data_IF_543910736256
#
_entry.id   IF_543910736256
#
_cell.length_a   1.000
_cell.length_b   1.000
_cell.length_c   1.000
_cell.angle_alpha   90.00
_cell.angle_beta   90.00
_cell.angle_gamma   90.00
#
_symmetry.space_group_name_H-M   'P 1'
#
loop_
_entity.id
_entity.type
_entity.pdbx_description
1 polymer ?
#
# COMPACT_ATOMS: atom_id res chain seq x y z
N UNK A 1 -73.30 -16.53 -63.06
CA UNK A 1 -72.05 -16.83 -62.45
C UNK A 1 -71.11 -16.08 -62.32
N UNK A 2 -70.95 -15.10 -61.03
CA UNK A 2 -69.89 -14.20 -61.27
C UNK A 2 -68.95 -14.72 -60.50
N UNK A 3 -67.32 -14.65 -60.16
CA UNK A 3 -65.83 -14.88 -59.78
C UNK A 3 -65.88 -13.69 -59.16
N UNK A 4 -65.87 -13.18 -57.84
CA UNK A 4 -65.02 -12.42 -57.62
C UNK A 4 -63.73 -12.34 -57.44
N UNK A 5 -62.70 -12.05 -57.76
CA UNK A 5 -61.23 -12.03 -57.11
C UNK A 5 -61.02 -11.19 -56.52
N UNK A 6 -60.69 -11.74 -54.60
CA UNK A 6 -60.26 -10.90 -54.00
C UNK A 6 -58.93 -10.84 -53.98
N UNK A 7 -58.06 -9.61 -54.19
CA UNK A 7 -56.88 -9.32 -53.79
C UNK A 7 -56.43 -8.86 -52.81
N UNK A 8 -55.77 -9.88 -52.39
CA UNK A 8 -55.14 -9.11 -50.90
C UNK A 8 -53.80 -8.83 -50.73
N UNK A 9 -53.87 -7.50 -50.71
CA UNK A 9 -52.49 -6.38 -50.99
C UNK A 9 -52.07 -6.61 -49.25
N UNK A 10 -50.83 -7.45 -49.07
CA UNK A 10 -50.25 -7.78 -47.60
C UNK A 10 -49.65 -6.26 -47.81
N UNK A 11 -49.62 -5.12 -47.00
CA UNK A 11 -48.85 -3.86 -46.36
C UNK A 11 -47.49 -4.29 -45.72
N UNK A 12 -46.25 -3.86 -46.48
CA UNK A 12 -44.96 -4.03 -45.59
C UNK A 12 -45.20 -2.97 -44.87
N UNK A 13 -45.16 -3.17 -43.30
CA UNK A 13 -44.84 -1.82 -42.67
C UNK A 13 -43.24 -2.31 -42.34
N UNK A 14 -42.50 -1.12 -42.66
CA UNK A 14 -41.59 -0.80 -42.33
C UNK A 14 -41.23 -0.42 -41.04
N UNK A 15 -40.60 -1.66 -40.24
CA UNK A 15 -40.16 -1.60 -38.90
C UNK A 15 -38.44 -0.44 -39.37
N UNK A 16 -38.72 0.93 -38.64
CA UNK A 16 -37.62 1.48 -38.35
C UNK A 16 -37.02 0.67 -37.29
N UNK A 17 -35.62 0.34 -37.68
CA UNK A 17 -34.55 -0.16 -36.46
C UNK A 17 -34.23 1.30 -35.94
N UNK A 18 -34.48 1.25 -34.60
CA UNK A 18 -34.34 2.45 -33.71
C UNK A 18 -32.85 1.99 -33.16
N UNK A 19 -31.97 2.64 -34.30
CA UNK A 19 -30.46 2.43 -33.93
C UNK A 19 -30.49 3.41 -32.58
N UNK A 20 -29.98 2.20 -30.95
CA UNK A 20 -30.18 2.75 -29.90
C UNK A 20 -28.60 3.46 -29.74
N UNK A 21 -28.36 4.05 -29.61
CA UNK A 21 -27.13 4.35 -29.33
C UNK A 21 -26.68 4.05 -28.41
N UNK A 22 -25.50 2.98 -28.51
CA UNK A 22 -25.12 2.11 -27.44
C UNK A 22 -23.98 2.96 -26.30
N UNK A 23 -24.94 3.85 -25.46
CA UNK A 23 -24.00 5.12 -24.01
C UNK A 23 -22.84 3.80 -23.99
N UNK A 24 -21.80 3.98 -24.37
CA UNK A 24 -20.53 3.90 -24.42
C UNK A 24 -20.14 3.88 -22.42
N UNK A 25 -20.92 3.04 -21.36
CA UNK A 25 -20.71 3.00 -20.56
C UNK A 25 -18.98 3.41 -19.99
N UNK A 26 -19.30 4.85 -19.25
CA UNK A 26 -17.43 4.87 -18.80
C UNK A 26 -17.21 4.36 -18.13
N UNK A 27 -15.86 3.81 -18.26
CA UNK A 27 -15.32 2.93 -17.66
C UNK A 27 -14.99 3.36 -16.29
N UNK A 28 -15.60 3.57 -15.44
CA UNK A 28 -15.11 4.13 -13.72
C UNK A 28 -14.51 4.05 -13.17
N UNK A 29 -13.90 2.25 -12.96
CA UNK A 29 -13.45 1.21 -12.28
C UNK A 29 -12.30 1.91 -12.23
N UNK A 30 -11.22 2.17 -11.30
CA UNK A 30 -10.09 2.18 -10.92
C UNK A 30 -8.89 0.98 -11.64
N UNK A 31 -8.34 1.00 -12.15
CA UNK A 31 -7.25 0.15 -12.90
C UNK A 31 -5.64 0.37 -12.04
N UNK A 32 -4.74 -0.46 -11.73
CA UNK A 32 -3.57 -0.35 -11.17
C UNK A 32 -2.65 -0.26 -12.49
N UNK A 33 -1.39 -0.04 -11.85
CA UNK A 33 -0.65 0.79 -13.28
C UNK A 33 -0.12 -1.32 -13.55
N UNK A 34 0.06 -2.07 -13.09
CA UNK A 34 -0.14 -3.86 -13.31
C UNK A 34 -1.20 -4.28 -14.10
N UNK A 35 -2.61 -3.76 -13.58
CA UNK A 35 -3.49 -4.00 -14.89
C UNK A 35 -3.86 -3.01 -16.24
N UNK A 36 -2.69 -2.41 -16.49
CA UNK A 36 -2.55 -1.65 -17.56
C UNK A 36 -1.28 -1.94 -18.70
N UNK A 37 -1.35 -3.64 -19.06
CA UNK A 37 -0.70 -4.44 -19.27
C UNK A 37 -0.21 -3.76 -20.67
N UNK A 38 -0.57 -3.08 -21.86
CA UNK A 38 -0.16 -2.72 -23.04
C UNK A 38 0.37 -1.61 -22.77
N UNK A 39 0.31 -0.82 -21.65
CA UNK A 39 1.55 0.45 -21.32
C UNK A 39 2.89 -0.25 -21.13
N UNK A 40 3.14 -1.32 -19.97
CA UNK A 40 4.33 -1.94 -20.58
C UNK A 40 5.10 -3.16 -20.91
N UNK A 41 4.15 -3.83 -21.60
CA UNK A 41 4.98 -5.40 -22.03
C UNK A 41 5.55 -5.18 -22.75
N UNK A 42 5.43 -4.04 -24.00
CA UNK A 42 6.43 -3.84 -24.94
C UNK A 42 7.98 -3.76 -24.25
N UNK A 43 7.78 -3.02 -23.30
CA UNK A 43 9.29 -2.46 -22.60
C UNK A 43 9.80 -3.74 -22.11
N UNK A 44 9.58 -4.77 -21.97
CA UNK A 44 9.80 -6.16 -21.06
C UNK A 44 10.14 -6.64 -22.54
N UNK A 45 10.31 -7.00 -23.82
CA UNK A 45 10.15 -7.82 -24.68
C UNK A 45 11.78 -8.07 -24.40
N UNK A 46 12.02 -9.15 -24.57
CA UNK A 46 13.47 -9.54 -25.43
C UNK A 46 14.58 -9.24 -23.96
N UNK A 47 13.76 -8.83 -22.38
CA UNK A 47 14.74 -8.36 -21.49
C UNK A 47 14.84 -9.59 -20.26
N UNK A 48 15.99 -9.37 -19.57
CA UNK A 48 16.07 -10.28 -18.32
C UNK A 48 15.51 -9.35 -17.00
N UNK A 49 14.31 -9.83 -16.76
CA UNK A 49 13.59 -8.74 -15.70
C UNK A 49 14.18 -9.59 -14.17
N UNK A 50 14.12 -8.59 -13.08
CA UNK A 50 13.63 -9.22 -11.52
C UNK A 50 12.31 -8.44 -11.45
N UNK A 51 11.79 -8.40 -10.28
CA UNK A 51 10.66 -8.47 -10.18
C UNK A 51 10.57 -7.71 -8.28
N UNK A 52 10.40 -6.89 -8.00
CA UNK A 52 9.91 -6.76 -6.77
C UNK A 52 8.53 -6.10 -6.38
N UNK A 53 8.30 -7.72 -5.51
CA UNK A 53 6.40 -7.92 -4.69
C UNK A 53 6.52 -8.53 -4.16
N UNK A 54 5.33 -8.91 -3.94
CA UNK A 54 4.90 -9.83 -2.63
C UNK A 54 3.04 -10.07 -2.87
N UNK A 55 2.50 -10.60 -1.80
CA UNK A 55 0.87 -11.02 -2.16
C UNK A 55 0.28 -10.22 -2.68
N UNK A 56 0.68 -8.55 -2.59
CA UNK A 56 -0.08 -7.63 -3.40
C UNK A 56 -0.36 -7.51 -4.76
N UNK A 57 0.77 -7.97 -5.24
CA UNK A 57 1.30 -7.60 -6.82
C UNK A 57 0.06 -8.63 -7.90
N UNK A 58 -1.01 -7.81 -7.32
CA UNK A 58 -2.22 -8.82 -8.60
C UNK A 58 -2.50 -8.06 -9.39
N UNK A 59 -2.94 -8.25 -10.80
CA UNK A 59 -3.56 -8.01 -11.70
C UNK A 59 -4.42 -8.79 -12.04
N UNK A 60 -5.73 -7.92 -12.60
CA UNK A 60 -6.98 -8.30 -13.37
C UNK A 60 -7.00 -8.08 -14.83
N UNK A 61 -6.60 -9.38 -15.55
CA UNK A 61 -6.75 -9.25 -16.47
C UNK A 61 -8.18 -9.54 -18.00
N UNK A 62 -8.65 -9.70 -18.83
CA UNK A 62 -9.91 -10.23 -19.45
C UNK A 62 -9.13 -11.02 -20.20
N UNK A 63 -9.72 -12.24 -19.79
CA UNK A 63 -9.26 -13.57 -20.68
C UNK A 63 -10.73 -13.63 -21.23
N UNK A 64 -10.62 -13.78 -22.92
CA UNK A 64 -11.06 -14.27 -23.80
C UNK A 64 -11.27 -16.00 -24.04
N UNK A 65 -12.54 -16.80 -23.75
CA UNK A 65 -12.57 -18.15 -24.00
C UNK A 65 -13.82 -18.21 -24.88
N UNK A 66 -13.57 -18.95 -25.71
CA UNK A 66 -14.29 -19.72 -26.51
C UNK A 66 -15.44 -20.45 -25.36
N UNK A 67 -16.81 -20.24 -25.24
CA UNK A 67 -17.85 -21.36 -23.93
C UNK A 67 -18.77 -21.94 -25.84
N UNK A 68 -19.10 -21.69 -26.36
CA UNK A 68 -19.60 -22.81 -27.41
C UNK A 68 -18.95 -22.33 -29.24
N UNK A 69 -18.90 -22.66 -30.27
CA UNK A 69 -18.63 -23.02 -31.32
C UNK A 69 -19.39 -21.00 -31.62
N UNK A 70 -17.91 -21.04 -32.24
CA UNK A 70 -18.34 -18.96 -32.52
C UNK A 70 -19.00 -17.88 -31.51
N UNK A 71 -18.63 -18.01 -30.08
CA UNK A 71 -19.13 -17.83 -28.87
C UNK A 71 -18.53 -17.69 -27.85
N UNK A 72 -17.83 -16.45 -27.98
CA UNK A 72 -16.38 -16.11 -27.20
C UNK A 72 -17.25 -15.29 -26.07
N UNK A 73 -16.94 -15.43 -24.81
CA UNK A 73 -17.06 -14.71 -23.94
C UNK A 73 -15.83 -14.74 -22.96
N UNK A 74 -15.74 -13.22 -22.40
CA UNK A 74 -14.74 -12.50 -21.85
C UNK A 74 -15.36 -12.82 -19.85
N UNK A 75 -13.89 -13.27 -19.73
CA UNK A 75 -13.95 -13.26 -18.64
C UNK A 75 -12.75 -12.90 -17.77
N UNK A 76 -12.82 -11.75 -16.23
CA UNK A 76 -12.08 -11.70 -15.87
C UNK A 76 -11.33 -12.27 -14.75
N UNK A 77 -9.94 -12.43 -15.05
CA UNK A 77 -8.98 -13.28 -14.18
C UNK A 77 -8.04 -12.50 -14.01
N UNK A 78 -7.60 -12.96 -12.65
CA UNK A 78 -6.74 -12.21 -11.22
C UNK A 78 -5.47 -13.48 -11.12
N UNK A 79 -4.64 -12.71 -11.87
CA UNK A 79 -2.87 -13.02 -11.61
C UNK A 79 -2.18 -12.36 -10.98
N UNK A 80 -1.41 -13.09 -9.84
CA UNK A 80 -0.35 -13.13 -9.37
C UNK A 80 0.56 -12.19 -10.24
N UNK A 81 1.60 -11.31 -10.64
CA UNK A 81 2.06 -10.59 -11.47
C UNK A 81 3.35 -11.19 -11.88
N UNK A 82 4.17 -11.94 -10.83
CA UNK A 82 5.13 -12.56 -11.47
C UNK A 82 5.20 -14.02 -11.97
N UNK A 83 3.77 -14.24 -11.65
CA UNK A 83 2.73 -15.57 -12.47
C UNK A 83 2.73 -15.05 -13.96
N UNK A 84 2.06 -13.81 -14.08
CA UNK A 84 1.38 -13.85 -15.08
C UNK A 84 3.02 -13.46 -16.58
N UNK A 85 3.60 -12.50 -15.84
CA UNK A 85 4.76 -12.30 -16.70
C UNK A 85 5.52 -13.35 -16.61
N UNK A 86 5.94 -14.73 -15.79
CA UNK A 86 6.73 -15.81 -16.13
C UNK A 86 6.22 -16.45 -17.24
N UNK A 87 5.00 -16.22 -17.21
CA UNK A 87 4.27 -17.10 -18.26
C UNK A 87 4.06 -16.95 -19.53
N UNK A 88 4.76 -15.06 -20.20
CA UNK A 88 4.43 -14.21 -21.07
C UNK A 88 5.77 -14.55 -21.97
N UNK A 89 5.50 -14.96 -23.34
CA UNK A 89 5.92 -15.39 -24.42
C UNK A 89 6.79 -13.89 -24.63
N UNK A 90 8.14 -13.97 -24.37
CA UNK A 90 9.17 -13.25 -25.16
C UNK A 90 9.80 -12.09 -23.85
N UNK A 91 9.13 -12.55 -22.96
CA UNK A 91 10.06 -12.01 -21.04
C UNK A 91 10.60 -12.79 -20.58
N UNK A 92 11.54 -12.81 -19.63
CA UNK A 92 12.57 -13.78 -19.03
C UNK A 92 12.60 -12.93 -17.58
N UNK A 93 11.96 -13.54 -16.51
CA UNK A 93 11.91 -13.41 -15.44
C UNK A 93 13.19 -14.19 -14.54
N UNK A 94 13.84 -12.94 -14.12
CA UNK A 94 15.23 -13.92 -13.54
C UNK A 94 15.24 -14.68 -12.15
N UNK A 95 14.42 -13.20 -11.39
CA UNK A 95 14.67 -13.69 -10.21
C UNK A 95 13.38 -13.05 -9.84
N UNK A 96 12.98 -12.95 -7.84
CA UNK A 96 11.91 -12.12 -7.77
C UNK A 96 12.60 -11.47 -5.87
N UNK A 97 12.39 -10.09 -5.92
CA UNK A 97 12.80 -9.65 -4.55
C UNK A 97 11.55 -9.45 -3.67
N UNK A 98 11.67 -9.82 -2.49
CA UNK A 98 10.61 -9.93 -1.71
C UNK A 98 10.90 -8.83 -0.49
N UNK A 99 10.01 -7.99 0.15
CA UNK A 99 10.34 -7.37 1.09
C UNK A 99 9.72 -7.81 2.24
N UNK A 100 9.48 -7.48 3.35
CA UNK A 100 9.09 -7.93 4.74
C UNK A 100 7.58 -7.87 4.25
N UNK A 101 7.56 -9.24 5.00
CA UNK A 101 5.77 -10.11 4.97
C UNK A 101 6.12 -11.09 3.53
N UNK A 102 7.23 -11.55 3.44
CA UNK A 102 7.72 -12.54 2.64
C UNK A 102 6.94 -12.45 1.01
N UNK A 103 7.16 -13.23 -0.45
CA UNK A 103 6.76 -12.90 -1.18
C UNK A 103 5.55 -12.69 -1.17
N UNK A 104 4.39 -14.29 -0.51
CA UNK A 104 3.40 -14.98 -1.01
C UNK A 104 2.47 -14.95 0.67
N UNK A 105 3.19 -13.76 1.28
CA UNK A 105 2.21 -12.99 2.50
C UNK A 105 2.40 -14.32 3.30
N UNK A 106 2.54 -15.19 3.46
CA UNK A 106 2.74 -16.29 4.61
C UNK A 106 3.58 -15.46 6.01
N UNK A 107 4.51 -14.41 6.31
CA UNK A 107 5.40 -14.27 6.85
C UNK A 107 5.50 -13.60 7.84
N UNK A 108 5.68 -13.28 9.25
CA UNK A 108 5.58 -12.53 10.10
C UNK A 108 6.21 -11.38 10.20
N UNK A 109 5.81 -9.85 10.64
CA UNK A 109 6.08 -8.41 10.77
C UNK A 109 8.40 -8.84 10.62
N UNK A 110 8.66 -9.80 11.96
CA UNK A 110 9.61 -9.63 12.13
C UNK A 110 10.52 -11.08 11.73
N UNK A 111 9.65 -11.65 10.98
CA UNK A 111 10.83 -13.22 10.12
C UNK A 111 11.90 -13.27 9.61
N UNK A 112 12.22 -13.70 9.46
CA UNK A 112 13.99 -13.51 9.04
C UNK A 112 13.45 -14.49 8.21
N UNK A 113 13.14 -13.45 6.85
CA UNK A 113 12.96 -14.19 5.34
C UNK A 113 14.33 -14.51 4.71
N UNK A 114 14.63 -15.65 4.77
CA UNK A 114 15.69 -16.25 3.86
C UNK A 114 15.50 -16.26 2.41
N UNK A 115 16.37 -16.12 1.81
CA UNK A 115 16.42 -16.51 0.14
C UNK A 115 16.12 -17.94 -0.26
N UNK A 116 14.89 -18.27 -0.90
CA UNK A 116 14.59 -19.24 -1.41
C UNK A 116 14.07 -19.43 -2.84
N UNK A 117 13.40 -20.64 -3.21
CA UNK A 117 12.25 -20.61 -4.43
C UNK A 117 11.56 -20.67 -4.39
N UNK A 118 10.65 -20.09 -4.94
CA UNK A 118 9.01 -20.26 -5.44
C UNK A 118 8.66 -21.07 -6.14
N UNK A 119 8.03 -22.35 -5.07
CA UNK A 119 7.73 -23.51 -5.66
C UNK A 119 6.56 -23.17 -6.94
N UNK A 120 5.94 -22.44 -6.90
CA UNK A 120 5.08 -22.11 -8.69
C UNK A 120 5.96 -21.53 -9.77
N UNK A 121 6.80 -21.13 -9.82
CA UNK A 121 7.27 -21.10 -11.08
C UNK A 121 8.95 -21.16 -10.91
N UNK A 122 9.44 -21.88 -10.03
CA UNK A 122 10.96 -22.42 -10.17
C UNK A 122 11.74 -21.20 -9.89
N UNK A 123 11.65 -19.44 -9.88
CA UNK A 123 11.73 -18.43 -9.29
C UNK A 123 13.03 -18.15 -8.38
N UNK A 124 14.31 -17.81 -8.51
CA UNK A 124 14.81 -17.32 -7.21
C UNK A 124 14.66 -16.32 -6.31
N UNK A 125 13.94 -16.56 -5.09
CA UNK A 125 13.41 -15.34 -4.08
C UNK A 125 14.76 -14.91 -3.40
N UNK A 126 14.34 -13.55 -3.60
CA UNK A 126 15.74 -13.21 -2.77
C UNK A 126 15.07 -11.86 -1.69
N UNK A 127 15.34 -11.64 -0.62
CA UNK A 127 14.87 -10.91 0.91
C UNK A 127 15.51 -9.73 0.97
N UNK A 128 14.52 -8.52 0.83
CA UNK A 128 14.88 -7.27 1.02
C UNK A 128 14.65 -7.18 2.16
N UNK A 129 14.76 -8.05 3.33
CA UNK A 129 14.44 -7.35 4.63
C UNK A 129 15.53 -8.19 5.88
N UNK A 130 15.45 -7.56 7.15
CA UNK A 130 16.21 -8.04 7.78
C UNK A 130 17.67 -7.54 7.67
N UNK A 131 18.69 -8.15 7.39
CA UNK A 131 20.33 -7.79 6.62
C UNK A 131 20.56 -6.64 5.78
N UNK A 132 20.00 -7.39 4.73
CA UNK A 132 19.76 -7.22 3.20
C UNK A 132 19.11 -6.49 2.79
N UNK A 133 18.39 -5.47 3.24
CA UNK A 133 17.40 -4.44 2.57
C UNK A 133 17.67 -3.63 0.99
N UNK A 134 18.59 -3.80 0.44
CA UNK A 134 19.09 -3.32 -0.68
C UNK A 134 19.12 -4.10 -1.54
N UNK A 135 19.25 -4.20 -2.93
CA UNK A 135 20.00 -5.40 -3.87
C UNK A 135 21.19 -4.63 -3.72
N UNK A 136 22.08 -6.26 -4.00
CA UNK A 136 23.92 -6.01 -4.14
C UNK A 136 23.62 -5.88 -5.58
N UNK A 137 25.01 -5.75 -6.24
CA UNK A 137 25.59 -5.43 -7.64
C UNK A 137 25.83 -6.61 -8.10
N UNK A 138 25.92 -7.81 -7.55
CA UNK A 138 25.59 -9.69 -8.00
C UNK A 138 24.18 -9.87 -8.15
N UNK A 139 23.57 -9.23 -7.24
CA UNK A 139 21.83 -9.86 -7.66
C UNK A 139 21.40 -8.76 -8.46
N UNK A 140 21.69 -7.92 -9.50
CA UNK A 140 21.43 -7.37 -10.17
C UNK A 140 22.43 -7.78 -11.19
N UNK A 141 23.09 -8.52 -11.82
CA UNK A 141 23.88 -8.78 -12.46
C UNK A 141 23.00 -9.44 -13.56
N UNK A 142 23.17 -9.61 -15.07
CA UNK A 142 22.26 -9.97 -15.96
C UNK A 142 20.97 -9.48 -15.80
N UNK A 143 20.60 -8.31 -15.11
CA UNK A 143 18.94 -7.73 -15.14
C UNK A 143 19.13 -6.51 -16.01
N UNK A 144 18.49 -6.41 -16.80
CA UNK A 144 18.06 -5.59 -18.05
C UNK A 144 16.78 -4.53 -17.48
N UNK A 145 16.17 -5.12 -16.50
CA UNK A 145 15.65 -3.92 -15.89
C UNK A 145 14.35 -4.66 -14.73
N UNK A 146 14.36 -3.93 -13.59
CA UNK A 146 13.50 -3.98 -12.32
C UNK A 146 12.07 -3.73 -13.00
N UNK A 147 11.01 -4.08 -11.96
CA UNK A 147 9.77 -3.69 -11.70
C UNK A 147 9.92 -3.66 -10.28
N UNK A 148 9.08 -2.89 -9.94
CA UNK A 148 8.53 -2.88 -8.42
C UNK A 148 6.95 -2.32 -8.39
N UNK A 149 5.97 -3.52 -7.80
CA UNK A 149 4.69 -3.28 -7.90
C UNK A 149 4.22 -4.07 -6.39
N UNK A 150 4.09 -3.29 -5.54
CA UNK A 150 4.09 -3.52 -4.20
C UNK A 150 2.90 -2.42 -3.46
N UNK A 151 1.83 -2.92 -3.27
CA UNK A 151 0.69 -2.14 -2.62
C UNK A 151 1.56 -1.07 -1.40
N UNK A 152 1.34 0.04 -1.37
CA UNK A 152 1.51 0.83 -0.01
C UNK A 152 0.26 1.31 0.43
N UNK A 153 0.28 1.88 1.73
CA UNK A 153 -1.09 2.57 2.66
C UNK A 153 -1.37 3.69 2.59
N UNK A 154 -0.06 4.06 2.41
CA UNK A 154 -0.15 5.94 2.23
C UNK A 154 0.86 6.55 3.86
N UNK A 155 1.18 5.79 4.55
CA UNK A 155 2.10 6.22 6.14
C UNK A 155 3.25 6.04 6.00
N UNK A 156 4.11 6.85 6.31
CA UNK A 156 5.27 6.99 6.84
C UNK A 156 6.01 5.69 7.37
N UNK A 157 5.81 4.87 8.05
CA UNK A 157 6.35 4.22 8.93
C UNK A 157 6.06 2.90 8.52
N UNK A 158 4.99 2.49 7.36
CA UNK A 158 4.79 1.79 6.49
C UNK A 158 6.12 1.56 5.61
N UNK A 159 6.28 0.31 5.49
CA UNK A 159 7.97 0.41 5.13
C UNK A 159 8.50 0.45 3.56
N UNK A 160 7.43 0.30 2.87
CA UNK A 160 7.61 -0.18 1.25
C UNK A 160 7.90 1.12 0.72
N UNK A 161 7.87 2.07 1.39
CA UNK A 161 8.60 3.22 0.62
C UNK A 161 10.00 3.49 0.93
N UNK A 162 10.63 2.49 1.64
CA UNK A 162 11.92 2.89 2.26
C UNK A 162 12.46 1.48 1.56
N UNK A 163 11.72 0.39 1.26
CA UNK A 163 11.60 -0.64 0.30
C UNK A 163 12.07 -0.19 -1.07
N UNK A 164 11.22 0.73 -1.35
CA UNK A 164 11.43 1.70 -2.76
C UNK A 164 12.52 2.64 -3.06
N UNK A 165 12.82 2.97 -2.10
CA UNK A 165 14.58 3.45 -1.84
C UNK A 165 15.73 2.96 -2.27
N UNK A 166 15.64 1.85 -1.69
CA UNK A 166 16.77 1.19 -1.53
C UNK A 166 17.12 0.50 -2.98
N UNK A 167 15.81 -0.23 -3.25
CA UNK A 167 15.59 -0.37 -4.58
C UNK A 167 15.54 0.61 -5.88
N UNK A 168 15.62 1.69 -5.82
CA UNK A 168 16.12 2.97 -6.98
C UNK A 168 17.25 3.31 -6.32
N UNK A 169 17.94 3.26 -5.34
CA UNK A 169 19.01 3.35 -5.02
C UNK A 169 20.49 2.51 -6.13
N UNK A 170 19.72 0.96 -5.60
CA UNK A 170 20.39 0.46 -6.10
C UNK A 170 20.39 -0.52 -8.07
N UNK A 171 19.05 0.38 -8.07
CA UNK A 171 18.91 0.53 -9.30
C UNK A 171 19.97 1.44 -10.26
N UNK A 172 20.43 2.76 -9.31
CA UNK A 172 20.83 3.91 -10.21
C UNK A 172 22.86 3.78 -10.18
N UNK A 173 22.62 2.80 -8.77
CA UNK A 173 24.17 2.73 -8.67
C UNK A 173 24.47 1.72 -9.97
N UNK A 174 23.60 0.67 -10.17
CA UNK A 174 24.33 -0.24 -11.46
C UNK A 174 23.81 -0.38 -12.72
N UNK A 175 23.08 1.13 -12.87
CA UNK A 175 22.91 1.58 -14.16
C UNK A 175 21.36 0.61 -14.83
N UNK A 176 20.86 0.48 -14.19
CA UNK A 176 19.35 -0.47 -14.35
C UNK A 176 18.32 0.16 -14.39
N UNK A 177 17.02 0.23 -15.18
CA UNK A 177 16.22 1.04 -15.30
C UNK A 177 14.98 0.20 -14.53
N UNK A 178 13.98 1.16 -13.97
CA UNK A 178 12.82 1.01 -12.55
C UNK A 178 11.75 1.14 -13.15
N UNK A 179 10.83 -0.22 -13.58
CA UNK A 179 9.39 0.69 -13.69
C UNK A 179 8.66 0.09 -12.10
N UNK A 180 7.95 1.55 -12.12
CA UNK A 180 6.86 1.74 -10.86
C UNK A 180 5.57 0.87 -11.38
N UNK A 181 4.82 0.14 -11.16
CA UNK A 181 3.13 -0.12 -11.85
C UNK A 181 2.94 0.51 -10.49
N UNK A 182 2.01 1.33 -10.66
CA UNK A 182 1.92 2.75 -9.31
C UNK A 182 -0.16 1.57 -8.94
N UNK A 183 -0.35 1.97 -7.29
CA UNK A 183 -1.31 1.14 -7.11
C UNK A 183 -2.00 2.62 -6.02
N UNK A 184 -3.19 2.66 -6.01
CA UNK A 184 -4.31 3.74 -5.16
C UNK A 184 -3.79 3.21 -3.89
N UNK A 185 -3.21 4.81 -3.51
CA UNK A 185 -3.34 4.94 -1.62
C UNK A 185 -4.64 5.18 -1.02
N UNK A 186 -4.83 4.37 0.01
CA UNK A 186 -6.19 4.30 0.78
C UNK A 186 -6.29 5.09 1.74
N UNK A 187 -5.25 5.76 1.96
CA UNK A 187 -4.91 7.25 3.05
C UNK A 187 -4.51 8.45 2.05
N UNK A 188 -5.23 8.32 0.52
CA UNK A 188 -4.37 9.53 -0.52
C UNK A 188 -5.41 10.44 0.04
N UNK A 189 -6.35 10.69 0.44
CA UNK A 189 -6.90 12.06 0.85
C UNK A 189 -6.94 13.11 1.65
N UNK A 190 -5.79 12.90 2.25
CA UNK A 190 -5.16 13.70 3.55
C UNK A 190 -3.86 13.71 3.36
N UNK A 191 -2.94 14.80 4.06
CA UNK A 191 -1.80 15.13 4.52
C UNK A 191 -1.55 15.53 5.84
N UNK A 192 -1.17 14.73 6.64
CA UNK A 192 -1.46 14.92 8.01
C UNK A 192 0.06 14.37 9.08
N UNK A 193 0.16 15.33 10.29
CA UNK A 193 1.25 14.49 11.28
C UNK A 193 2.68 15.13 11.31
N UNK A 194 3.00 14.96 12.83
CA UNK A 194 4.66 15.44 12.22
C UNK A 194 5.55 14.91 10.97
N UNK A 195 6.06 15.97 10.69
CA UNK A 195 7.36 15.54 9.65
C UNK A 195 8.54 14.94 10.39
N UNK A 196 9.26 13.83 9.55
CA UNK A 196 10.21 13.23 10.45
C UNK A 196 11.36 14.04 9.95
N UNK A 197 12.15 14.50 11.04
CA UNK A 197 13.52 15.45 11.55
C UNK A 197 14.58 14.02 10.81
N UNK A 198 15.83 14.36 10.15
CA UNK A 198 16.11 13.94 9.31
C UNK A 198 17.41 12.95 10.71
N UNK A 199 17.27 13.08 12.10
CA UNK A 199 18.40 12.41 13.09
C UNK A 199 17.40 11.47 12.92
N UNK A 200 16.19 11.10 13.01
CA UNK A 200 15.49 10.38 13.52
C UNK A 200 15.03 9.22 11.98
N UNK A 201 15.75 9.39 10.83
CA UNK A 201 15.68 9.08 9.71
C UNK A 201 16.07 7.02 9.99
N UNK A 202 15.54 6.38 9.56
CA UNK A 202 15.50 4.85 9.63
C UNK A 202 14.88 3.98 8.58
N UNK A 203 14.63 2.77 8.83
CA UNK A 203 14.08 2.33 7.85
C UNK A 203 12.55 2.55 8.34
N UNK A 204 11.99 2.31 9.12
CA UNK A 204 10.84 2.58 9.52
C UNK A 204 10.54 4.56 8.90
N UNK A 205 11.10 4.96 8.46
CA UNK A 205 10.89 6.55 8.34
C UNK A 205 12.15 7.10 7.38
N UNK A 206 12.18 6.82 6.68
CA UNK A 206 13.63 7.20 5.64
C UNK A 206 13.19 9.01 5.45
N UNK A 207 12.41 9.41 4.57
CA UNK A 207 12.79 10.62 4.35
C UNK A 207 12.04 11.86 5.22
N UNK A 208 11.92 12.96 4.89
CA UNK A 208 11.34 14.41 6.06
C UNK A 208 10.11 14.54 5.02
N UNK A 209 8.88 13.56 5.41
CA UNK A 209 7.52 13.61 5.06
C UNK A 209 6.86 13.38 6.28
N UNK A 210 5.52 13.94 6.30
CA UNK A 210 4.67 13.18 7.12
C UNK A 210 3.88 12.26 7.70
N UNK A 211 3.32 12.03 8.57
CA UNK A 211 3.45 10.83 8.65
C UNK A 211 2.04 10.18 7.97
N UNK A 212 1.37 11.15 7.48
CA UNK A 212 0.17 10.38 6.20
C UNK A 212 0.92 11.62 5.19
N UNK A 213 1.11 10.93 3.96
CA UNK A 213 2.15 11.84 3.15
C UNK A 213 0.72 12.34 1.95
N UNK A 214 -0.11 11.49 1.74
CA UNK A 214 -1.02 11.70 0.33
C UNK A 214 -0.54 11.25 -0.91
N UNK A 215 0.44 11.08 -1.26
CA UNK A 215 0.75 10.06 -2.70
C UNK A 215 1.09 8.87 -2.49
N UNK A 216 0.82 8.40 -3.94
CA UNK A 216 1.06 7.28 -4.54
C UNK A 216 2.38 6.69 -4.30
N UNK A 217 2.17 5.15 -4.67
CA UNK A 217 3.88 4.48 -4.07
C UNK A 217 4.28 5.36 -5.10
N UNK A 218 4.07 5.72 -7.21
CA UNK A 218 4.49 5.53 -7.96
C UNK A 218 5.07 8.07 -7.93
N UNK A 219 4.00 8.42 -7.59
CA UNK A 219 4.56 9.70 -7.14
C UNK A 219 5.42 9.57 -6.21
N UNK A 220 5.75 9.15 -5.18
CA UNK A 220 6.73 9.22 -3.63
C UNK A 220 7.93 8.72 -4.58
N UNK A 221 7.82 7.45 -5.55
CA UNK A 221 8.85 7.34 -6.31
C UNK A 221 9.69 8.69 -6.81
N UNK A 222 8.80 9.37 -7.55
CA UNK A 222 9.10 10.39 -8.42
C UNK A 222 9.77 11.93 -7.58
N UNK A 223 9.30 11.89 -6.32
CA UNK A 223 9.50 13.03 -5.63
C UNK A 223 11.01 12.18 -4.84
N UNK A 224 10.93 10.91 -4.62
CA UNK A 224 12.84 10.40 -4.36
C UNK A 224 13.92 10.42 -4.75
N UNK A 225 13.69 10.41 -6.31
CA UNK A 225 14.64 11.06 -7.37
C UNK A 225 14.56 12.54 -7.57
N UNK A 226 13.29 13.56 -7.41
CA UNK A 226 13.76 15.24 -7.98
C UNK A 226 13.86 16.00 -6.55
N UNK A 227 14.08 15.13 -4.97
CA UNK A 227 14.61 15.59 -4.04
C UNK A 227 15.81 14.93 -4.06
N UNK A 228 16.33 14.54 -4.61
CA UNK A 228 17.88 13.90 -4.55
C UNK A 228 18.37 13.26 -3.33
N UNK A 229 16.81 12.19 -3.01
CA UNK A 229 17.34 11.38 -1.66
C UNK A 229 18.06 10.25 -1.75
N UNK A 230 18.15 9.45 -2.49
CA UNK A 230 19.03 8.87 -3.13
C UNK A 230 20.52 9.33 -2.57
N UNK A 231 21.09 8.05 -2.03
CA UNK A 231 22.78 8.20 -1.69
C UNK A 231 23.83 9.41 -2.94
N UNK A 232 24.60 9.81 -2.66
CA UNK A 232 24.75 11.34 -3.30
C UNK A 232 24.48 11.81 -4.07
N UNK A 233 22.97 12.14 -3.71
CA UNK A 233 21.72 12.40 -5.34
C UNK A 233 21.98 12.09 -6.24
N UNK A 234 22.51 11.11 -6.35
CA UNK A 234 22.02 9.83 -7.61
C UNK A 234 20.76 9.96 -8.27
N UNK A 235 20.47 9.23 -9.27
CA UNK A 235 19.23 9.33 -10.10
C UNK A 235 18.66 8.43 -10.80
N UNK A 236 17.63 7.56 -10.10
CA UNK A 236 17.31 6.34 -10.97
C UNK A 236 16.74 6.76 -12.44
N UNK A 237 17.26 5.66 -13.04
CA UNK A 237 15.92 5.64 -14.14
C UNK A 237 14.92 5.51 -14.47
N UNK A 238 14.05 5.88 -13.48
CA UNK A 238 12.86 5.92 -13.22
C UNK A 238 11.62 5.91 -14.11
N UNK A 239 10.36 4.80 -13.87
CA UNK A 239 9.39 4.73 -15.23
C UNK A 239 8.15 4.39 -14.16
N UNK A 240 7.03 5.52 -14.09
CA UNK A 240 5.54 4.90 -12.83
C UNK A 240 4.82 4.61 -14.31
N UNK A 241 4.23 3.58 -14.03
CA UNK A 241 2.69 3.15 -14.87
C UNK A 241 1.97 3.76 -14.42
N UNK A 242 1.17 4.72 -14.31
CA UNK A 242 -0.22 5.29 -13.72
C UNK A 242 -0.86 4.34 -13.58
N UNK A 243 -1.98 5.03 -12.19
CA UNK A 243 -3.33 4.12 -12.03
C UNK A 243 -4.09 5.16 -13.57
N UNK A 244 -5.38 4.32 -13.69
CA UNK A 244 -6.55 4.73 -14.24
C UNK A 244 -7.98 4.89 -13.21
N UNK A 245 -8.44 6.15 -14.17
CA UNK A 245 -9.38 6.84 -13.09
C UNK A 245 -9.75 7.15 -11.52
N UNK A 246 -8.43 7.13 -11.23
CA UNK A 246 -8.08 7.53 -9.87
C UNK A 246 -7.39 8.88 -9.56
N UNK A 247 -8.03 9.42 -8.25
CA UNK A 247 -7.79 10.89 -8.05
C UNK A 247 -7.37 10.62 -6.34
N UNK A 248 -6.31 11.47 -5.67
CA UNK A 248 -6.38 11.04 -4.00
C UNK A 248 -7.42 11.15 -3.45
N UNK A 249 -8.82 11.32 -3.75
CA UNK A 249 -10.14 11.49 -3.14
C UNK A 249 -10.43 10.32 -3.26
N UNK A 250 -10.48 9.71 -4.30
CA UNK A 250 -11.16 7.75 -4.74
C UNK A 250 -11.00 7.13 -3.26
N UNK A 251 -12.14 6.54 -2.73
CA UNK A 251 -11.95 5.44 -2.13
C UNK A 251 -11.80 4.31 -2.83
N UNK A 252 -10.39 3.48 -1.87
CA UNK A 252 -10.47 2.05 -2.76
C UNK A 252 -10.01 1.58 -1.62
N UNK A 253 -10.79 -0.03 -1.57
CA UNK A 253 -10.94 -0.92 -0.88
C UNK A 253 -9.90 -1.87 -1.34
N UNK A 254 -8.58 -2.52 -0.54
CA UNK A 254 -7.53 -3.31 -1.30
C UNK A 254 -8.02 -4.82 -1.25
N UNK A 255 -8.11 -5.43 -2.55
CA UNK A 255 -8.62 -6.93 -2.79
C UNK A 255 -7.55 -7.80 -2.20
N UNK A 256 -6.47 -7.30 -1.78
CA UNK A 256 -5.66 -8.48 -0.98
C UNK A 256 -5.35 -7.51 0.44
N UNK A 257 -4.92 -8.06 1.28
CA UNK A 257 -4.87 -7.30 3.09
C UNK A 257 -2.97 -7.31 2.54
N UNK A 258 -2.68 -5.75 2.56
CA UNK A 258 -1.07 -5.36 2.26
C UNK A 258 -0.14 -5.96 3.61
N UNK A 259 -0.61 -6.27 4.93
CA UNK A 259 -0.04 -7.00 5.97
C UNK A 259 -0.99 -8.00 6.25
N UNK A 260 -0.45 -9.13 7.07
CA UNK A 260 -1.34 -9.69 8.28
C UNK A 260 -2.06 -9.18 9.94
N UNK A 261 -1.18 -7.69 9.84
CA UNK A 261 -1.55 -6.82 10.81
C UNK A 261 -2.53 -5.57 10.15
N UNK A 262 -2.90 -5.50 9.37
CA UNK A 262 -3.98 -4.95 8.60
C UNK A 262 -5.03 -5.58 7.33
N UNK A 263 -6.34 -6.27 8.08
CA UNK A 263 -6.86 -6.87 7.63
C UNK A 263 -7.95 -6.86 6.56
N UNK A 264 -8.44 -5.11 7.27
CA UNK A 264 -9.28 -4.70 6.07
C UNK A 264 -9.44 -3.59 6.25
N UNK A 265 -10.13 -2.40 5.68
CA UNK A 265 -10.33 -0.80 5.48
C UNK A 265 -10.46 -0.52 7.04
N UNK A 266 -10.99 -0.63 7.60
CA UNK A 266 -11.12 0.30 8.97
C UNK A 266 -9.70 -0.15 9.39
N UNK A 267 -8.77 -0.96 9.81
CA UNK A 267 -7.29 -1.06 10.32
C UNK A 267 -6.41 -0.14 9.18
N UNK A 268 -6.51 -0.03 8.14
CA UNK A 268 -5.61 0.75 7.28
C UNK A 268 -6.34 1.97 7.56
N UNK A 269 -7.26 2.56 7.87
CA UNK A 269 -7.49 4.16 7.92
C UNK A 269 -7.12 4.02 9.53
N UNK A 270 -7.50 3.55 10.46
CA UNK A 270 -6.73 3.76 11.80
C UNK A 270 -5.47 3.63 12.27
N UNK A 271 -4.65 3.28 11.42
CA UNK A 271 -3.15 2.55 10.91
C UNK A 271 -2.54 4.47 11.39
N UNK A 272 -2.75 5.05 10.88
CA UNK A 272 -1.72 6.30 10.60
C UNK A 272 -1.93 7.08 12.29
N UNK A 273 -2.93 6.94 12.91
CA UNK A 273 -3.56 7.23 14.41
C UNK A 273 -2.73 6.16 15.20
N UNK A 274 -2.42 4.41 15.00
CA UNK A 274 -2.90 3.55 16.05
C UNK A 274 -1.13 3.07 16.05
N UNK A 275 -0.81 3.52 14.55
CA UNK A 275 1.06 3.18 14.88
C UNK A 275 1.41 3.44 15.44
N UNK A 276 1.41 4.94 15.91
CA UNK A 276 2.48 5.58 17.28
C UNK A 276 2.22 4.30 18.39
N UNK A 277 1.24 3.80 18.27
CA UNK A 277 1.36 2.63 19.67
C UNK A 277 2.77 1.73 19.62
N UNK A 278 2.89 0.99 18.00
CA UNK A 278 3.81 0.51 18.25
C UNK A 278 5.09 1.01 18.97
N UNK A 279 5.64 2.42 19.11
CA UNK A 279 6.75 2.99 20.07
C UNK A 279 6.45 2.87 21.17
N UNK A 280 5.44 2.52 22.24
CA UNK A 280 4.81 2.53 23.09
C UNK A 280 4.66 0.80 23.63
N UNK A 281 4.20 0.80 25.30
CA UNK A 281 4.06 -0.25 25.90
C UNK A 281 1.79 -0.63 25.73
N UNK A 282 1.40 0.07 25.21
CA UNK A 282 0.26 -0.21 24.87
C UNK A 282 0.43 -1.15 23.61
N UNK A 283 -1.21 -2.18 23.93
CA UNK A 283 -1.06 -2.79 22.76
C UNK A 283 -2.26 -2.50 21.67
N UNK A 284 -1.53 -2.31 20.30
CA UNK A 284 -2.96 -2.08 19.38
C UNK A 284 -3.45 -2.82 18.85
N UNK A 285 -4.24 -3.64 19.25
CA UNK A 285 -5.34 -5.25 18.77
C UNK A 285 -3.86 -6.00 17.98
N UNK A 286 -2.96 -6.24 17.74
CA UNK A 286 -2.17 -6.74 17.15
C UNK A 286 -1.64 -8.57 18.25
N UNK A 287 -2.22 -9.73 17.52
CA UNK A 287 -2.31 -10.91 18.94
C UNK A 287 -4.11 -10.67 18.72
N UNK A 288 -4.90 -10.13 17.70
CA UNK A 288 -6.67 -10.37 17.86
C UNK A 288 -6.52 -10.46 16.38
N UNK A 289 -8.11 -10.83 16.09
CA UNK A 289 -8.62 -10.40 14.72
C UNK A 289 -8.83 -9.14 14.35
N UNK A 290 -8.59 -8.27 15.17
CA UNK A 290 -9.20 -7.09 15.16
C UNK A 290 -7.72 -5.62 15.12
N UNK A 291 -6.57 -6.38 14.44
CA UNK A 291 -5.49 -4.78 14.57
C UNK A 291 -5.78 -3.79 13.93
N UNK A 292 -4.96 -3.20 14.67
CA UNK A 292 -5.27 -1.74 14.30
C UNK A 292 -6.75 -0.96 14.51
N UNK A 293 -7.38 -2.32 15.19
CA UNK A 293 -9.10 -1.49 15.47
C UNK A 293 -9.31 -1.45 17.01
N UNK A 294 -8.58 -1.54 17.73
CA UNK A 294 -8.36 -1.19 19.29
C UNK A 294 -7.23 -1.06 19.81
N UNK A 295 -7.16 -0.46 21.16
CA UNK A 295 -6.06 -0.30 21.84
C UNK A 295 -6.07 -0.75 23.53
N UNK A 296 -5.26 -0.95 24.37
CA UNK A 296 -5.36 -1.01 25.66
C UNK A 296 -4.31 -1.96 26.23
N UNK A 297 -4.53 -2.33 27.82
CA UNK A 297 -3.28 -2.64 28.46
C UNK A 297 -3.99 -3.16 29.76
N UNK A 298 -3.08 -4.21 30.22
CA UNK A 298 -3.32 -4.88 31.68
C UNK A 298 -3.41 -4.18 32.89
N UNK A 299 -2.48 -3.01 32.68
CA UNK A 299 -2.87 -2.04 33.50
C UNK A 299 -3.96 -1.07 33.57
N UNK A 300 -4.94 -0.78 32.57
CA UNK A 300 -5.70 -0.09 32.50
C UNK A 300 -6.70 -0.22 33.31
N UNK A 301 -7.55 0.95 33.80
CA UNK A 301 -8.63 0.71 35.04
C UNK A 301 -9.31 -0.32 34.18
N UNK A 302 -9.84 -1.39 34.67
CA UNK A 302 -11.41 -2.25 34.14
C UNK A 302 -12.79 -1.59 33.74
N UNK A 303 -12.78 -1.66 32.14
CA UNK A 303 -13.82 -1.28 31.68
C UNK A 303 -14.69 -2.36 31.11
N UNK A 304 -15.82 -1.83 30.12
CA UNK A 304 -16.72 -3.33 29.86
C UNK A 304 -15.83 -3.73 28.38
N UNK A 305 -15.01 -2.96 28.01
CA UNK A 305 -14.30 -3.37 26.86
C UNK A 305 -13.38 -4.19 27.36
N UNK A 306 -12.61 -5.53 27.19
CA UNK A 306 -11.82 -6.57 27.52
C UNK A 306 -10.90 -7.11 25.81
N UNK A 307 -9.64 -7.50 26.28
CA UNK A 307 -9.49 -8.44 25.15
C UNK A 307 -7.97 -9.01 25.10
N UNK A 308 -7.68 -9.94 25.07
CA UNK A 308 -6.05 -11.07 25.33
C UNK A 308 -5.58 -11.27 24.13
N UNK A 309 -4.23 -10.18 23.78
CA UNK A 309 -3.55 -10.96 22.24
C UNK A 309 -2.85 -12.26 23.17
N UNK A 310 -3.29 -12.83 22.05
CA UNK A 310 -2.61 -14.09 21.39
C UNK A 310 -1.33 -14.76 20.53
N UNK A 311 -0.56 -15.28 20.06
CA UNK A 311 0.24 -15.20 19.00
C UNK A 311 -0.75 -15.78 17.92
N UNK A 312 -0.14 -15.13 16.81
CA UNK A 312 -0.98 -15.12 15.58
C UNK A 312 -0.08 -15.26 14.37
N UNK A 313 -0.43 -14.90 13.06
CA UNK A 313 0.31 -15.33 11.72
C UNK A 313 1.12 -13.84 11.96
N UNK A 314 0.60 -12.69 12.21
CA UNK A 314 0.89 -11.24 12.01
C UNK A 314 1.43 -10.84 13.69
N UNK A 315 1.89 -11.77 14.33
CA UNK A 315 2.21 -11.19 15.88
C UNK A 315 2.50 -12.71 16.59
N UNK A 316 3.75 -13.04 16.73
CA UNK A 316 4.43 -14.09 17.61
C UNK A 316 4.90 -13.96 18.67
N UNK A 317 4.46 -12.76 19.12
CA UNK A 317 5.42 -12.09 20.25
C UNK A 317 4.18 -10.73 20.83
N UNK A 318 2.96 -10.73 20.49
CA UNK A 318 2.28 -9.16 20.88
C UNK A 318 2.54 -8.90 22.49
N UNK A 319 2.73 -7.40 22.09
CA UNK A 319 2.66 -6.98 23.59
C UNK A 319 1.46 -7.17 24.82
N UNK A 320 1.71 -7.94 25.93
CA UNK A 320 1.00 -8.07 26.63
C UNK A 320 0.24 -9.53 26.23
N UNK A 321 1.14 -10.25 25.35
CA UNK A 321 0.44 -11.69 25.13
C UNK A 321 0.12 -12.75 26.38
N UNK A 322 -1.33 -13.75 25.99
CA UNK A 322 -2.38 -14.06 27.02
C UNK A 322 -2.48 -13.11 28.21
N UNK A 323 -2.44 -12.01 28.40
CA UNK A 323 -2.65 -10.94 29.68
C UNK A 323 -4.09 -10.06 29.08
N UNK A 324 -4.64 -10.59 30.12
CA UNK A 324 -6.30 -9.82 29.74
C UNK A 324 -5.76 -8.52 29.79
N UNK A 325 -6.08 -7.60 28.25
CA UNK A 325 -5.79 -5.98 28.17
C UNK A 325 -7.50 -5.45 28.70
N UNK A 326 -7.38 -4.33 29.40
CA UNK A 326 -8.75 -3.36 29.54
C UNK A 326 -8.25 -2.24 28.15
N UNK A 327 -8.87 -1.86 27.96
CA UNK A 327 -8.94 -0.44 26.27
C UNK A 327 -10.41 -0.21 26.09
N UNK A 328 -10.34 0.54 24.88
CA UNK A 328 -10.80 0.79 23.95
C UNK A 328 -11.40 -0.17 22.18
N UNK A 329 -12.61 -0.05 22.02
CA UNK A 329 -12.41 -0.85 20.97
C UNK A 329 -13.19 0.34 19.81
N UNK A 330 -12.41 0.25 18.57
CA UNK A 330 -12.52 1.32 17.39
C UNK A 330 -12.76 1.09 16.13
N UNK A 331 -13.74 -0.67 16.44
CA UNK A 331 -14.24 -1.08 15.61
C UNK A 331 -15.28 -0.13 14.74
N UNK A 332 -16.34 0.15 15.82
CA UNK A 332 -17.62 1.19 15.23
C UNK A 332 -16.95 2.85 15.09
N UNK A 333 -15.73 3.03 15.08
CA UNK A 333 -15.10 4.93 14.74
C UNK A 333 -15.50 4.53 13.28
N UNK A 334 -16.16 6.60 13.05
CA UNK A 334 -16.30 6.84 12.14
C UNK A 334 -15.04 6.58 10.92
N UNK A 335 -15.04 6.45 9.46
CA UNK A 335 -13.91 6.91 8.53
C UNK A 335 -13.10 8.26 8.78
N UNK A 336 -11.56 8.30 9.09
CA UNK A 336 -10.99 9.45 9.55
C UNK A 336 -10.43 9.74 8.26
N UNK A 337 -10.02 11.72 8.28
CA UNK A 337 -9.79 12.08 6.98
C UNK A 337 -8.56 12.78 7.53
N UNK A 338 -8.33 12.63 8.97
CA UNK A 338 -6.77 13.47 9.95
C UNK A 338 -6.38 12.15 10.55
N UNK A 339 -5.25 11.99 11.06
CA UNK A 339 -4.44 11.27 12.64
C UNK A 339 -5.68 11.98 13.76
N UNK A 340 -6.28 10.79 14.17
CA UNK A 340 -7.11 10.71 15.60
C UNK A 340 -5.59 10.87 16.74
N UNK A 341 -5.28 11.89 17.45
CA UNK A 341 -4.46 12.25 18.61
C UNK A 341 -4.89 11.53 20.00
N UNK A 342 -6.41 11.88 19.96
CA UNK A 342 -7.25 11.07 21.05
C UNK A 342 -6.83 9.97 21.74
N UNK A 343 -6.89 9.12 21.05
CA UNK A 343 -6.16 7.57 20.71
C UNK A 343 -5.29 7.58 21.95
N UNK A 344 -3.66 8.34 21.74
CA UNK A 344 -2.78 8.15 22.54
C UNK A 344 -2.50 9.07 22.94
N UNK A 345 -3.37 10.43 23.39
CA UNK A 345 -3.27 10.97 24.69
C UNK A 345 -4.44 10.39 25.50
N UNK A 346 -5.48 9.73 25.16
CA UNK A 346 -6.50 8.67 26.07
C UNK A 346 -5.57 7.58 26.41
N UNK A 347 -4.88 7.15 26.16
CA UNK A 347 -3.90 6.08 26.65
C UNK A 347 -2.84 6.40 27.43
N UNK A 348 -2.25 7.45 27.37
CA UNK A 348 -1.29 8.32 28.20
C UNK A 348 -1.92 8.25 29.29
N UNK A 349 -2.68 9.36 29.42
CA UNK A 349 -3.59 9.59 30.22
C UNK A 349 -4.39 8.26 31.40
N UNK A 350 -4.56 7.28 30.31
CA UNK A 350 -4.68 5.86 31.52
C UNK A 350 -3.54 5.00 32.19
N UNK A 351 -2.20 5.52 31.55
CA UNK A 351 -1.37 4.93 32.25
C UNK A 351 -0.73 5.23 33.19
N UNK A 352 -0.70 4.28 34.36
CA UNK A 352 -0.33 4.52 35.48
C UNK A 352 1.18 5.80 35.48
N UNK A 353 1.53 6.54 36.47
CA UNK A 353 2.55 6.55 36.76
C UNK A 353 3.82 5.70 37.20
N UNK A 354 3.66 4.54 37.72
CA UNK A 354 4.14 3.18 37.76
C UNK A 354 4.63 2.33 36.88
N UNK A 355 4.15 2.52 35.58
CA UNK A 355 4.00 2.11 34.18
C UNK A 355 4.78 2.75 33.24
N UNK A 356 5.51 2.57 32.35
CA UNK A 356 6.50 3.38 31.65
C UNK A 356 5.55 3.35 30.29
N UNK A 357 4.68 4.46 29.65
CA UNK A 357 4.24 4.38 28.65
C UNK A 357 5.14 4.21 27.15
N UNK A 358 6.26 5.10 26.91
CA UNK A 358 7.07 5.68 25.71
C UNK A 358 8.21 4.31 25.87
N UNK A 359 8.05 3.18 24.52
CA UNK A 359 9.11 2.64 24.50
C UNK A 359 10.66 3.41 24.12
N UNK A 360 11.82 2.76 23.50
CA UNK A 360 12.51 3.40 22.71
C UNK A 360 12.29 4.19 21.59
N UNK A 361 11.43 2.85 20.88
CA UNK A 361 11.24 3.21 18.97
C UNK A 361 10.49 4.46 19.06
N UNK A 362 9.58 5.02 20.03
CA UNK A 362 8.41 6.30 19.95
C UNK A 362 8.76 7.14 18.80
N UNK A 363 9.87 7.45 19.64
CA UNK A 363 10.56 8.66 18.91
C UNK A 363 10.57 8.58 16.88
N UNK A 364 11.19 7.19 16.60
CA UNK A 364 11.09 6.76 15.28
C UNK A 364 9.92 6.96 14.97
N UNK A 365 8.66 6.34 14.80
CA UNK A 365 7.95 6.56 14.75
C UNK A 365 7.03 7.60 14.85
N UNK A 366 6.98 8.79 15.83
CA UNK A 366 6.76 10.49 15.50
C UNK A 366 7.97 10.85 14.51
N UNK A 367 8.57 10.53 14.82
CA UNK A 367 9.87 10.89 13.31
C UNK A 367 10.71 12.12 14.25
N UNK A 368 10.22 12.67 15.69
CA UNK A 368 10.75 13.56 16.12
C UNK A 368 10.94 13.36 17.65
N UNK A 369 11.38 13.94 18.84
CA UNK A 369 11.19 13.88 20.03
C UNK A 369 10.00 14.84 20.86
N UNK A 370 9.33 15.72 19.84
CA UNK A 370 8.65 16.53 20.59
C UNK A 370 7.19 16.17 20.54
N UNK A 371 6.85 15.56 19.92
CA UNK A 371 5.44 14.78 19.70
C UNK A 371 5.08 14.20 21.49
N UNK A 372 6.77 13.33 21.61
CA UNK A 372 6.49 12.71 23.38
C UNK A 372 6.56 13.56 24.48
N UNK A 373 7.45 14.96 24.26
CA UNK A 373 7.80 16.32 25.33
C UNK A 373 6.37 16.60 25.27
N UNK A 374 5.46 17.08 24.05
CA UNK A 374 4.21 17.73 24.06
C UNK A 374 3.27 16.84 24.80
N UNK A 375 3.23 15.35 24.79
CA UNK A 375 2.20 14.92 25.65
C UNK A 375 2.57 14.79 27.13
N UNK A 376 3.67 14.29 27.45
CA UNK A 376 4.22 14.60 28.65
C UNK A 376 4.15 16.04 29.42
N UNK A 377 3.94 17.16 28.86
CA UNK A 377 3.50 18.17 29.21
C UNK A 377 1.92 19.30 29.32
N UNK A 378 1.34 18.03 28.38
CA UNK A 378 -0.22 17.43 28.29
C UNK A 378 -0.75 19.35 28.12
N UNK A 379 0.05 18.87 27.09
CA UNK A 379 -0.64 20.18 25.59
C UNK A 379 -2.05 19.13 25.10
N UNK A 380 -2.55 20.11 24.18
CA UNK A 380 -3.85 19.61 24.51
C UNK A 380 -3.34 19.13 22.24
N UNK A 381 -4.70 18.54 22.07
CA UNK A 381 -4.72 18.28 20.44
C UNK A 381 -4.28 19.15 19.53
N UNK A 382 -5.14 20.48 19.96
CA UNK A 382 -4.87 21.82 19.15
C UNK A 382 -3.53 22.41 19.33
N UNK A 383 -2.93 22.27 20.33
CA UNK A 383 -1.31 23.07 20.58
C UNK A 383 -0.48 22.04 19.70
N UNK A 384 -0.28 20.66 19.78
CA UNK A 384 0.32 19.67 19.17
C UNK A 384 0.38 20.02 17.61
N UNK A 385 -1.18 20.32 17.08
CA UNK A 385 -1.17 19.85 15.29
C UNK A 385 -1.00 21.35 15.21
N UNK A 386 -0.95 22.52 15.88
CA UNK A 386 -0.38 23.83 15.56
C UNK A 386 1.45 24.04 15.05
N UNK A 387 1.65 22.86 15.84
CA UNK A 387 3.16 22.80 16.12
C UNK A 387 3.77 22.21 14.23
N UNK A 388 3.07 21.36 13.56
CA UNK A 388 2.96 20.76 12.13
C UNK A 388 2.69 21.31 11.43
N UNK A 389 2.01 22.94 11.49
CA UNK A 389 1.91 23.36 9.98
C UNK A 389 2.63 24.00 9.69
N UNK A 390 3.62 24.46 9.95
CA UNK A 390 4.78 24.67 9.04
C UNK A 390 5.64 23.96 8.35
N UNK A 391 5.73 22.68 8.66
CA UNK A 391 6.53 21.75 8.10
C UNK A 391 5.74 21.09 7.21
N UNK A 392 3.96 20.82 7.59
CA UNK A 392 3.16 20.32 6.51
C UNK A 392 2.71 21.34 5.81
N UNK A 393 2.88 22.94 5.56
CA UNK A 393 2.62 23.57 4.14
C UNK A 393 3.75 23.81 3.58
N UNK A 394 5.42 23.00 4.04
CA UNK A 394 6.32 22.90 3.02
C UNK A 394 6.54 21.78 2.45
N UNK A 395 5.73 20.54 2.68
CA UNK A 395 5.75 19.45 2.71
C UNK A 395 5.16 18.91 1.29
N UNK A 396 3.92 20.16 1.55
CA UNK A 396 2.44 20.16 0.47
C UNK A 396 3.06 21.28 -1.04
N UNK A 397 4.36 22.13 -0.73
CA UNK A 397 4.55 23.03 -2.08
C UNK A 397 5.34 21.42 -2.61
N UNK A 398 6.04 20.40 -1.87
CA UNK A 398 7.36 19.82 -2.37
C UNK A 398 6.53 18.54 -3.02
N UNK A 399 5.25 18.44 -2.48
CA UNK A 399 4.68 17.14 -3.00
C UNK A 399 3.90 17.33 -4.20
N UNK A 400 3.35 18.84 -4.58
CA UNK A 400 2.84 19.04 -5.36
C UNK A 400 3.44 19.12 -6.81
N UNK A 401 5.19 18.79 -7.20
CA UNK A 401 5.75 18.87 -8.22
C UNK A 401 6.14 17.32 -8.84
N UNK A 402 5.49 16.68 -7.80
CA UNK A 402 5.31 14.81 -7.96
C UNK A 402 4.18 14.49 -8.35
N UNK A 403 3.11 15.30 -8.04
CA UNK A 403 1.48 14.78 -8.14
C UNK A 403 1.70 14.35 -9.40
N UNK A 404 0.80 12.97 -10.15
CA UNK A 404 0.21 12.27 -11.36
C UNK A 404 -1.14 12.99 -11.23
N UNK A 405 -1.83 12.45 -9.94
CA UNK A 405 -3.05 12.61 -10.20
C UNK A 405 -3.44 13.56 -9.54
N UNK A 406 -4.64 14.50 -10.27
CA UNK A 406 -5.17 15.84 -9.95
C UNK A 406 -6.22 15.30 -8.40
N UNK A 407 -5.83 16.56 -8.24
CA UNK A 407 -7.35 16.64 -6.68
C UNK A 407 -8.31 17.22 -7.74
N UNK A 408 -9.85 16.40 -7.64
CA UNK A 408 -10.69 17.22 -8.05
C UNK A 408 -10.78 18.12 -7.02
#
# INVERSE_FOLDING_TARGET
>A
MNFQLISCSKKVQNSKIKTSSLEVEKDTVIKTGAAQTHLYLNLLKGKNIAIVANQTSVLSVLQRAEVAPNVMRSKKVTHHLVDYLHNYSGITVKKVFSPEHGFRGKEDAAAHIADDVDIKTGLPILSLHGKSKKPSAKQLENIDLVIFDIQDVGVRFYTYISTLHFVMEACAENGVPLIVLDRPNPNGHYIDGPVLEPKHASFVGKHPVPVVYGMTIGEYGQMINGEKWLKNGIECDLKVIPLKNYTHNSRYSLPIKPSPNLPNDKSINLYPSLGFFEGTTINAGRGTEFQFQRYGAPFFEKTDFSYMPKANEGAKYPKHKNKLCYGVDLRKTKHLDKIDLSFLMDAYQKTPKTEKFFGATFTIHAGNTKLQQQLEQGLSENEIRKTWEKGLNKFKIVREKYLIYKKL
#
